data_IF_048380635702
#
_entry.id   IF_048380635702
#
_cell.length_a   1.000
_cell.length_b   1.000
_cell.length_c   1.000
_cell.angle_alpha   90.00
_cell.angle_beta   90.00
_cell.angle_gamma   90.00
#
_symmetry.space_group_name_H-M   'P 1'
#
loop_
_entity.id
_entity.type
_entity.pdbx_description
1 polymer ?
#
# COMPACT_ATOMS: atom_id res chain seq x y z
N UNK A 1 -15.30 -17.21 -2.19
CA UNK A 1 -13.92 -17.99 -2.13
C UNK A 1 -14.38 -18.64 -1.27
N UNK A 2 -14.17 -20.43 -0.52
CA UNK A 2 -14.06 -20.90 0.57
C UNK A 2 -12.82 -20.89 1.12
N UNK A 3 -13.16 -20.67 2.46
CA UNK A 3 -12.02 -20.68 3.43
C UNK A 3 -10.82 -21.91 3.40
N UNK A 4 -11.30 -22.87 2.68
CA UNK A 4 -10.75 -24.32 2.57
C UNK A 4 -9.80 -24.10 1.45
N UNK A 5 -9.84 -22.89 0.22
CA UNK A 5 -8.87 -22.32 -0.15
C UNK A 5 -7.90 -21.68 0.38
N UNK A 6 -8.27 -20.78 1.11
CA UNK A 6 -7.21 -20.03 2.16
C UNK A 6 -6.14 -21.09 2.63
N UNK A 7 -6.36 -21.69 3.25
CA UNK A 7 -5.65 -22.52 3.91
C UNK A 7 -4.73 -23.66 3.05
N UNK A 8 -4.98 -23.78 1.48
CA UNK A 8 -4.23 -24.22 0.59
C UNK A 8 -2.48 -23.04 0.27
N UNK A 9 -2.68 -21.88 0.58
CA UNK A 9 -2.09 -20.95 0.05
C UNK A 9 -0.84 -20.74 1.59
N UNK A 10 -1.34 -21.33 2.38
CA UNK A 10 -0.28 -21.10 3.64
C UNK A 10 1.11 -22.18 3.24
N UNK A 11 1.04 -22.85 2.52
CA UNK A 11 2.15 -24.30 2.17
C UNK A 11 2.88 -23.95 1.12
N UNK A 12 2.43 -23.00 -0.19
CA UNK A 12 3.31 -22.84 -1.28
C UNK A 12 4.80 -22.28 -0.39
N UNK A 13 5.61 -23.14 -1.75
CA UNK A 13 7.51 -22.63 -1.27
C UNK A 13 7.74 -21.68 -1.87
N UNK A 14 8.68 -20.89 -1.69
CA UNK A 14 9.32 -19.66 -2.46
C UNK A 14 9.36 -19.94 -3.92
N UNK A 15 9.61 -21.37 -4.24
CA UNK A 15 9.65 -21.19 -5.96
C UNK A 15 7.95 -21.92 -6.36
N UNK A 16 7.31 -21.76 -5.51
CA UNK A 16 5.84 -21.70 -5.80
C UNK A 16 5.18 -20.89 -6.54
N UNK A 17 5.75 -19.25 -5.72
CA UNK A 17 5.76 -18.37 -5.43
C UNK A 17 6.18 -17.43 -6.69
N UNK A 18 7.40 -17.99 -7.15
CA UNK A 18 7.44 -17.33 -8.73
C UNK A 18 6.86 -17.77 -9.98
N UNK A 19 6.11 -18.48 -9.37
CA UNK A 19 4.98 -18.88 -10.86
C UNK A 19 3.44 -18.12 -10.27
N UNK A 20 3.86 -16.79 -9.56
CA UNK A 20 2.73 -15.58 -9.41
C UNK A 20 2.72 -15.22 -10.46
N UNK A 21 3.95 -14.80 -11.32
CA UNK A 21 4.60 -14.05 -12.07
C UNK A 21 3.77 -14.07 -13.62
N UNK A 22 3.23 -13.64 -13.79
CA UNK A 22 1.92 -14.63 -15.55
C UNK A 22 3.15 -13.17 -16.28
N UNK A 23 3.67 -13.70 -17.41
CA UNK A 23 3.81 -13.01 -18.40
C UNK A 23 2.95 -12.64 -19.45
N UNK A 24 2.46 -11.82 -19.64
CA UNK A 24 1.86 -11.17 -21.00
C UNK A 24 2.28 -10.60 -22.12
N UNK A 25 2.44 -11.45 -23.05
CA UNK A 25 2.94 -10.80 -23.96
C UNK A 25 1.65 -9.82 -24.96
N UNK A 26 2.06 -8.64 -25.21
CA UNK A 26 1.39 -7.65 -25.73
C UNK A 26 2.24 -7.35 -27.21
N UNK A 27 3.33 -7.78 -27.50
CA UNK A 27 4.02 -6.98 -28.71
C UNK A 27 2.78 -7.65 -29.84
N UNK A 28 2.37 -7.93 -30.48
CA UNK A 28 0.94 -8.10 -31.47
C UNK A 28 0.16 -7.55 -31.13
N UNK A 29 -0.36 -7.29 -29.92
CA UNK A 29 -1.25 -6.04 -29.51
C UNK A 29 -1.38 -4.68 -29.95
N UNK A 30 -0.74 -4.20 -29.39
CA UNK A 30 -0.51 -2.86 -30.04
C UNK A 30 0.02 -2.42 -31.55
N UNK A 31 0.78 -3.63 -32.07
CA UNK A 31 1.07 -3.35 -33.31
C UNK A 31 0.24 -3.02 -34.73
N UNK A 32 -0.99 -3.75 -34.16
CA UNK A 32 -2.61 -3.89 -34.60
C UNK A 32 -3.47 -2.78 -34.41
N UNK A 33 -3.22 -2.16 -32.98
CA UNK A 33 -4.06 -1.53 -32.24
C UNK A 33 -4.85 -0.65 -33.06
N UNK A 34 -5.99 -0.48 -33.35
CA UNK A 34 -6.83 0.75 -34.09
C UNK A 34 -6.88 1.75 -32.67
N UNK A 35 -6.41 3.33 -32.92
CA UNK A 35 -7.06 4.11 -31.62
C UNK A 35 -8.12 4.30 -31.49
N UNK A 36 -8.76 4.15 -31.11
CA UNK A 36 -10.36 5.00 -30.58
C UNK A 36 -10.10 5.94 -29.50
N UNK A 37 -11.07 6.76 -29.61
CA UNK A 37 -11.02 8.11 -28.43
C UNK A 37 -12.01 7.62 -27.80
N UNK A 38 -12.00 6.84 -26.05
CA UNK A 38 -12.08 6.35 -25.35
C UNK A 38 -12.60 7.09 -23.89
N UNK A 39 -12.75 8.42 -24.65
CA UNK A 39 -12.85 9.22 -22.85
C UNK A 39 -14.47 8.69 -22.73
N UNK A 40 -15.55 8.81 -22.99
CA UNK A 40 -16.77 8.51 -22.70
C UNK A 40 -16.56 7.26 -22.23
N UNK A 41 -16.32 5.58 -22.53
CA UNK A 41 -15.92 4.33 -22.00
C UNK A 41 -15.26 4.74 -20.43
N UNK A 42 -14.40 5.28 -20.67
CA UNK A 42 -13.00 5.62 -19.28
C UNK A 42 -14.26 6.55 -18.06
N UNK A 43 -15.15 7.33 -18.34
CA UNK A 43 -15.99 7.99 -17.68
C UNK A 43 -16.69 7.15 -16.99
N UNK A 44 -17.34 5.75 -17.53
CA UNK A 44 -18.22 5.52 -17.47
C UNK A 44 -17.84 4.32 -16.76
N UNK A 45 -16.39 3.46 -17.00
CA UNK A 45 -15.95 2.49 -15.98
C UNK A 45 -15.24 3.08 -14.72
N UNK A 46 -14.40 4.67 -14.69
CA UNK A 46 -14.17 5.25 -13.78
C UNK A 46 -16.13 5.39 -12.42
N UNK A 47 -16.67 5.86 -12.93
CA UNK A 47 -18.26 6.18 -12.19
C UNK A 47 -18.62 4.49 -11.63
N UNK A 48 -18.61 3.97 -12.58
CA UNK A 48 -19.25 2.68 -12.23
C UNK A 48 -17.76 1.80 -10.83
N UNK A 49 -16.63 1.80 -11.10
CA UNK A 49 -15.51 1.19 -10.28
C UNK A 49 -15.61 2.30 -9.16
N UNK A 50 -15.78 3.56 -8.99
CA UNK A 50 -15.80 4.36 -7.83
C UNK A 50 -17.24 3.60 -7.24
N UNK A 51 -18.68 3.53 -7.57
CA UNK A 51 -19.26 2.77 -6.85
C UNK A 51 -19.17 1.71 -5.99
N UNK A 52 -18.57 0.82 -7.02
CA UNK A 52 -17.93 -0.95 -6.44
C UNK A 52 -16.98 -0.57 -5.06
N UNK A 53 -15.88 0.32 -5.37
CA UNK A 53 -14.76 0.71 -4.65
C UNK A 53 -15.44 0.98 -3.16
N UNK A 54 -17.23 1.80 -3.23
CA UNK A 54 -17.66 2.33 -1.91
C UNK A 54 -18.70 1.25 -1.24
N UNK A 55 -18.67 0.53 -2.19
CA UNK A 55 -19.52 -0.64 -1.81
C UNK A 55 -18.39 -1.53 -1.11
N UNK A 56 -17.42 -2.05 -1.48
CA UNK A 56 -16.28 -2.78 -1.02
C UNK A 56 -15.68 -2.26 0.46
N UNK A 57 -15.21 -0.69 0.17
CA UNK A 57 -14.66 -0.52 1.14
C UNK A 57 -15.54 -0.38 2.72
N UNK A 58 -17.36 -0.08 1.93
CA UNK A 58 -17.88 -0.14 2.88
C UNK A 58 -18.17 -1.58 4.03
N UNK A 59 -18.77 -2.59 2.88
CA UNK A 59 -19.03 -3.43 3.35
C UNK A 59 -17.98 -4.20 3.76
N UNK A 60 -16.84 -4.68 3.13
CA UNK A 60 -15.79 -5.81 3.35
C UNK A 60 -15.45 -5.20 5.22
N UNK A 61 -16.00 -4.51 5.60
CA UNK A 61 -15.13 -4.32 7.18
C UNK A 61 -16.22 -4.81 8.00
N UNK A 62 -17.55 -5.36 7.68
CA UNK A 62 -18.35 -6.09 8.60
C UNK A 62 -18.43 -7.19 8.83
N UNK A 63 -18.21 -8.36 8.00
CA UNK A 63 -18.53 -9.35 8.39
C UNK A 63 -17.55 -10.41 9.02
N UNK A 64 -17.69 -10.05 10.83
CA UNK A 64 -17.30 -11.09 11.37
C UNK A 64 -17.83 -12.20 10.38
N UNK A 65 -16.96 -13.41 10.57
CA UNK A 65 -17.56 -14.92 10.02
C UNK A 65 -17.82 -15.70 11.09
N UNK A 66 -19.38 -15.37 11.95
CA UNK A 66 -19.69 -16.45 12.88
C UNK A 66 -19.87 -17.55 12.40
N UNK A 67 -18.92 -18.61 11.69
CA UNK A 67 -18.62 -19.76 11.68
C UNK A 67 -17.87 -20.73 11.63
N UNK A 68 -17.07 -20.38 13.12
CA UNK A 68 -15.93 -21.14 13.29
C UNK A 68 -17.09 -21.96 15.14
N UNK A 69 -18.01 -21.94 14.72
CA UNK A 69 -18.35 -23.21 16.23
C UNK A 69 -19.56 -24.29 15.76
N UNK A 70 -18.77 -24.84 14.89
CA UNK A 70 -20.14 -25.53 14.67
C UNK A 70 -19.12 -27.69 14.80
N UNK A 71 -18.40 -27.32 15.68
CA UNK A 71 -17.41 -28.63 16.00
C UNK A 71 -17.82 -28.81 17.59
N UNK A 72 -18.84 -28.60 18.19
CA UNK A 72 -19.16 -28.80 19.32
C UNK A 72 -20.43 -29.04 20.25
N UNK A 73 -21.71 -29.45 19.06
CA UNK A 73 -22.63 -29.62 19.42
C UNK A 73 -22.79 -31.30 19.86
N UNK A 74 -22.08 -31.53 20.81
CA UNK A 74 -22.80 -33.52 21.10
C UNK A 74 -22.31 -32.94 22.31
N UNK A 75 -23.26 -33.14 23.33
CA UNK A 75 -23.67 -33.20 24.78
C UNK A 75 -23.80 -32.03 25.41
N UNK A 76 -25.07 -31.81 25.27
CA UNK A 76 -26.03 -30.73 26.36
C UNK A 76 -27.68 -31.27 25.64
N UNK A 77 -27.50 -32.64 26.24
CA UNK A 77 -29.17 -32.69 26.21
C UNK A 77 -29.69 -33.69 26.93
N UNK A 78 -29.28 -34.04 28.06
CA UNK A 78 -29.88 -34.91 29.30
C UNK A 78 -30.07 -34.55 30.77
N UNK A 79 -29.69 -33.17 30.97
CA UNK A 79 -30.21 -32.83 32.41
C UNK A 79 -31.49 -31.83 32.54
N UNK A 80 -32.36 -32.01 32.20
CA UNK A 80 -33.71 -31.82 32.63
C UNK A 80 -34.96 -32.52 33.03
N UNK A 81 -34.82 -33.82 33.93
CA UNK A 81 -35.69 -34.34 34.64
C UNK A 81 -34.77 -34.83 35.67
N UNK A 82 -35.84 -35.01 36.84
CA UNK A 82 -34.95 -35.73 38.38
C UNK A 82 -34.45 -34.66 38.93
N UNK A 83 -35.44 -33.63 39.43
CA UNK A 83 -35.04 -33.24 41.33
C UNK A 83 -35.78 -34.23 41.69
N UNK A 84 -34.82 -35.19 42.77
CA UNK A 84 -35.26 -35.97 43.91
C UNK A 84 -34.10 -36.09 44.51
N UNK A 85 -34.14 -35.93 45.74
CA UNK A 85 -33.66 -36.43 46.93
C UNK A 85 -31.61 -36.94 47.08
N UNK A 86 -31.27 -36.37 47.93
CA UNK A 86 -30.23 -36.83 49.30
C UNK A 86 -29.24 -35.84 49.49
N UNK A 87 -29.83 -35.65 50.97
CA UNK A 87 -28.26 -34.89 51.61
C UNK A 87 -26.97 -35.91 51.62
N UNK A 88 -25.77 -34.88 51.53
CA UNK A 88 -24.76 -35.15 52.94
C UNK A 88 -23.71 -34.56 52.38
N UNK A 89 -22.76 -33.88 53.62
CA UNK A 89 -22.05 -32.58 53.66
C UNK A 89 -20.20 -33.21 52.97
N UNK A 90 -19.37 -32.22 53.03
CA UNK A 90 -18.18 -31.91 53.50
C UNK A 90 -17.11 -31.50 52.32
N UNK A 91 -16.27 -31.09 52.43
CA UNK A 91 -14.88 -31.06 52.54
C UNK A 91 -14.40 -30.21 50.99
N UNK A 92 -13.33 -29.07 51.56
CA UNK A 92 -12.32 -28.11 50.42
C UNK A 92 -11.54 -29.12 49.31
N UNK A 93 -11.73 -28.41 48.59
CA UNK A 93 -10.16 -28.56 47.86
C UNK A 93 -10.29 -27.42 46.78
N UNK A 94 -9.76 -26.67 46.88
CA UNK A 94 -8.18 -26.34 45.98
C UNK A 94 -8.15 -25.88 44.43
N UNK A 95 -8.27 -24.62 44.23
CA UNK A 95 -7.14 -24.23 43.45
C UNK A 95 -7.24 -24.84 41.77
N UNK A 96 -8.16 -24.16 41.11
CA UNK A 96 -7.60 -23.92 39.51
C UNK A 96 -8.29 -23.18 38.67
N UNK A 97 -7.61 -21.59 39.26
CA UNK A 97 -8.04 -21.07 38.40
C UNK A 97 -7.27 -21.01 36.74
N UNK A 98 -8.79 -21.44 35.99
CA UNK A 98 -8.14 -21.60 35.10
C UNK A 98 -8.69 -20.12 34.13
N UNK A 99 -7.12 -19.91 33.81
CA UNK A 99 -6.73 -19.12 32.57
C UNK A 99 -7.85 -18.18 31.55
N UNK A 100 -7.19 -17.35 31.57
CA UNK A 100 -7.75 -15.83 30.55
C UNK A 100 -7.76 -16.75 29.29
N UNK A 101 -8.98 -16.90 28.74
CA UNK A 101 -9.28 -17.25 27.18
C UNK A 101 -8.58 -15.84 26.60
N UNK A 102 -7.13 -15.58 26.12
CA UNK A 102 -6.90 -14.78 25.49
C UNK A 102 -7.56 -15.03 24.16
N UNK A 103 -8.62 -14.31 24.27
CA UNK A 103 -9.54 -13.52 23.15
C UNK A 103 -8.71 -13.56 21.66
N UNK A 104 -8.97 -15.11 20.67
CA UNK A 104 -8.18 -14.75 19.35
C UNK A 104 -9.28 -13.65 18.29
N UNK A 105 -8.26 -12.88 18.46
CA UNK A 105 -8.85 -11.83 17.38
C UNK A 105 -9.33 -12.38 16.24
N UNK A 106 -10.35 -12.31 15.85
CA UNK A 106 -10.83 -13.09 14.34
C UNK A 106 -10.30 -12.22 13.39
N UNK A 107 -9.90 -12.88 12.63
CA UNK A 107 -9.06 -12.87 10.96
C UNK A 107 -10.35 -12.70 9.96
N UNK A 108 -10.01 -11.37 9.80
CA UNK A 108 -11.33 -10.68 8.97
C UNK A 108 -10.88 -10.90 7.04
N UNK A 109 -11.71 -11.34 6.10
CA UNK A 109 -11.63 -11.46 4.89
C UNK A 109 -10.52 -10.10 4.48
N UNK A 110 -10.60 -8.79 4.86
CA UNK A 110 -9.52 -7.83 4.42
C UNK A 110 -8.27 -8.25 4.74
N UNK A 111 -8.09 -8.86 5.61
CA UNK A 111 -6.64 -9.52 6.45
C UNK A 111 -6.15 -10.60 5.44
N UNK A 112 -7.31 -11.19 5.27
CA UNK A 112 -6.51 -11.98 3.85
C UNK A 112 -6.19 -11.38 2.89
N UNK A 113 -6.85 -10.47 1.79
CA UNK A 113 -6.53 -9.74 1.00
C UNK A 113 -5.55 -9.10 0.71
N UNK A 114 -5.01 -7.89 2.02
CA UNK A 114 -3.87 -7.34 1.75
C UNK A 114 -2.75 -8.72 2.53
N UNK A 115 -3.08 -9.63 2.98
CA UNK A 115 -1.71 -10.76 3.58
C UNK A 115 -1.19 -11.05 2.12
N UNK A 116 -2.12 -11.54 0.92
CA UNK A 116 -1.96 -11.95 -0.13
C UNK A 116 -0.85 -10.55 -0.72
N UNK A 117 -1.37 -9.08 -1.09
CA UNK A 117 -1.08 -8.44 -1.66
C UNK A 117 0.69 -8.09 -1.18
N UNK A 118 0.61 -8.40 -0.20
CA UNK A 118 2.19 -7.98 0.74
C UNK A 118 2.96 -9.36 0.20
N UNK A 119 2.15 -10.23 0.40
CA UNK A 119 3.06 -11.59 -0.42
C UNK A 119 3.58 -11.14 -1.72
N UNK A 120 2.68 -11.19 -2.56
CA UNK A 120 2.72 -10.72 -3.83
C UNK A 120 3.79 -9.51 -4.23
N UNK A 121 3.91 -8.56 -3.45
CA UNK A 121 4.56 -7.16 -3.53
C UNK A 121 5.80 -7.44 -3.15
N UNK A 122 6.38 -8.69 -2.39
CA UNK A 122 7.14 -9.58 -1.42
C UNK A 122 8.13 -9.89 -2.84
N UNK A 123 7.29 -11.12 -3.49
CA UNK A 123 8.03 -11.83 -4.84
C UNK A 123 8.36 -10.38 -5.59
N UNK A 124 7.55 -9.71 -5.82
CA UNK A 124 8.01 -8.54 -6.81
C UNK A 124 8.93 -8.18 -6.50
N UNK A 125 9.29 -7.48 -5.25
CA UNK A 125 10.71 -6.92 -4.86
C UNK A 125 11.59 -8.15 -5.09
N UNK A 126 11.36 -9.27 -4.57
CA UNK A 126 13.01 -9.97 -4.89
C UNK A 126 13.27 -10.08 -6.05
N UNK A 127 12.50 -10.41 -7.31
CA UNK A 127 12.65 -10.42 -8.33
C UNK A 127 13.52 -9.20 -9.03
N UNK A 128 12.71 -7.97 -8.49
CA UNK A 128 13.62 -6.83 -9.43
C UNK A 128 15.23 -6.61 -8.77
N UNK A 129 15.53 -7.90 -7.07
CA UNK A 129 16.63 -7.83 -6.24
C UNK A 129 16.37 -6.69 -6.05
N UNK A 130 15.58 -6.02 -5.41
CA UNK A 130 16.24 -5.16 -4.03
C UNK A 130 16.82 -5.49 -3.12
N UNK A 131 17.34 -4.69 -2.36
CA UNK A 131 18.49 -5.21 -1.52
C UNK A 131 17.47 -5.49 0.08
N UNK A 132 18.52 -7.06 -0.08
CA UNK A 132 17.40 -7.64 1.39
C UNK A 132 18.20 -6.98 2.61
N UNK A 133 17.23 -7.22 3.84
CA UNK A 133 17.65 -7.11 5.09
C UNK A 133 17.91 -8.33 5.38
N UNK A 134 19.62 -8.66 5.61
CA UNK A 134 20.00 -9.88 5.88
C UNK A 134 19.52 -10.62 6.79
N UNK A 135 18.78 -10.35 7.90
CA UNK A 135 18.37 -10.96 9.29
C UNK A 135 17.15 -11.20 9.54
N UNK A 136 16.43 -11.24 7.91
CA UNK A 136 15.09 -11.40 8.19
C UNK A 136 14.60 -12.48 7.02
N UNK A 137 14.09 -13.59 7.24
CA UNK A 137 13.82 -14.30 5.89
C UNK A 137 11.92 -14.12 6.49
N UNK A 138 11.29 -14.24 5.21
CA UNK A 138 9.56 -13.41 4.98
C UNK A 138 9.20 -14.82 5.62
N UNK A 139 8.14 -14.56 6.52
CA UNK A 139 7.35 -15.65 6.47
C UNK A 139 5.48 -15.38 6.32
N UNK A 140 5.87 -16.56 5.04
CA UNK A 140 4.54 -16.81 3.97
C UNK A 140 3.37 -17.20 4.67
N UNK A 141 3.95 -18.20 6.04
CA UNK A 141 2.41 -18.25 6.55
C UNK A 141 1.82 -16.90 7.50
N UNK A 142 2.62 -16.36 7.60
CA UNK A 142 2.37 -14.65 8.76
C UNK A 142 0.53 -14.40 8.18
N UNK A 143 0.01 -14.21 8.82
CA UNK A 143 -1.18 -13.53 8.44
C UNK A 143 -0.90 -11.89 8.92
N UNK A 144 -1.66 -10.88 8.62
CA UNK A 144 -1.16 -9.68 8.32
C UNK A 144 -2.74 -8.74 9.00
N UNK A 145 -2.86 -8.76 9.81
CA UNK A 145 -4.28 -8.25 10.36
C UNK A 145 -4.37 -6.25 10.09
N UNK A 146 -5.06 -6.11 8.80
CA UNK A 146 -5.42 -5.14 8.38
C UNK A 146 -5.99 -3.91 9.24
N UNK A 147 -4.93 -2.93 9.12
CA UNK A 147 -5.86 -1.88 10.59
C UNK A 147 -5.49 -0.20 9.55
N UNK A 148 -6.43 0.27 9.17
CA UNK A 148 -6.42 2.06 8.67
C UNK A 148 -5.72 2.55 9.74
N UNK A 149 -4.92 3.33 9.86
CA UNK A 149 -3.72 3.61 10.83
C UNK A 149 -3.52 5.47 10.38
N UNK A 150 -4.23 5.86 9.85
CA UNK A 150 -4.36 7.59 10.18
C UNK A 150 -4.53 8.00 11.64
N UNK A 151 -3.68 8.61 12.37
CA UNK A 151 -3.98 9.20 13.98
C UNK A 151 -3.90 10.39 13.43
N UNK A 152 -4.89 11.05 13.91
CA UNK A 152 -4.73 12.68 14.54
C UNK A 152 -3.79 12.96 15.39
N UNK A 153 -2.83 14.04 15.41
CA UNK A 153 -1.74 14.59 16.11
C UNK A 153 -2.41 15.86 16.82
N UNK A 154 -1.68 16.07 18.24
CA UNK A 154 -1.99 17.01 18.97
C UNK A 154 -0.80 17.77 18.88
N UNK A 155 -0.73 19.43 19.04
CA UNK A 155 0.17 20.05 18.31
C UNK A 155 1.78 19.66 19.11
N UNK A 156 1.75 19.41 19.98
CA UNK A 156 3.01 18.79 21.43
C UNK A 156 3.28 18.01 20.29
N UNK A 157 2.90 16.57 19.55
CA UNK A 157 3.79 15.68 19.23
C UNK A 157 3.91 16.50 17.92
N UNK A 158 3.39 17.10 16.86
CA UNK A 158 3.40 17.77 15.87
C UNK A 158 4.84 18.45 16.07
N UNK A 159 5.22 18.87 16.84
CA UNK A 159 6.57 19.58 17.38
C UNK A 159 7.47 18.83 17.84
N UNK A 160 7.25 17.77 18.29
CA UNK A 160 8.39 16.95 18.75
C UNK A 160 8.78 15.88 17.30
N UNK A 161 7.78 15.31 16.37
CA UNK A 161 7.85 14.98 14.60
C UNK A 161 8.94 16.11 14.45
N UNK A 162 8.92 17.32 14.37
CA UNK A 162 9.79 18.50 13.61
C UNK A 162 11.16 18.88 13.84
N UNK A 163 10.89 18.58 15.54
CA UNK A 163 12.41 18.55 16.17
C UNK A 163 13.18 17.33 16.07
N UNK A 164 12.88 15.85 15.27
CA UNK A 164 13.26 15.33 14.96
C UNK A 164 14.27 15.92 13.15
N UNK A 165 13.58 16.62 13.16
CA UNK A 165 14.12 17.22 11.35
C UNK A 165 14.79 18.61 11.40
N UNK A 166 15.51 18.54 12.55
CA UNK A 166 16.27 20.17 13.48
C UNK A 166 15.48 20.92 13.63
N UNK A 167 14.05 20.87 13.17
CA UNK A 167 13.22 22.53 13.46
C UNK A 167 13.06 22.62 14.90
N UNK A 168 13.47 23.41 15.16
CA UNK A 168 13.06 23.99 16.84
C UNK A 168 12.05 24.94 17.08
N UNK A 169 12.23 26.27 15.88
CA UNK A 169 11.27 27.84 15.99
C UNK A 169 10.11 27.49 15.49
N UNK A 170 9.19 26.96 15.64
CA UNK A 170 8.08 26.53 15.31
C UNK A 170 6.82 27.65 15.44
N UNK A 171 6.65 28.84 14.79
CA UNK A 171 5.98 29.35 15.55
C UNK A 171 4.60 28.86 15.55
N UNK A 172 3.85 28.79 16.32
CA UNK A 172 2.28 28.27 16.72
C UNK A 172 1.30 28.51 16.19
N UNK A 173 1.63 30.00 15.48
CA UNK A 173 0.44 30.84 14.54
C UNK A 173 0.73 30.22 13.27
N UNK A 174 1.78 29.37 12.83
CA UNK A 174 1.97 28.76 11.72
C UNK A 174 1.17 27.54 11.48
N UNK A 175 1.18 26.82 12.69
CA UNK A 175 1.14 25.78 12.55
C UNK A 175 -0.89 25.34 13.47
N UNK A 176 -1.17 26.13 13.63
CA UNK A 176 -2.28 26.51 14.46
C UNK A 176 -3.18 26.11 13.70
N UNK A 177 -3.86 26.71 12.39
CA UNK A 177 -5.06 26.34 11.53
C UNK A 177 -4.37 24.60 10.44
N UNK A 178 -3.67 24.34 11.09
CA UNK A 178 -4.21 22.76 10.56
C UNK A 178 -3.99 21.79 11.52
N UNK A 179 -4.69 20.69 10.70
CA UNK A 179 -5.10 19.76 11.42
C UNK A 179 -3.93 18.26 10.69
N UNK A 180 -3.11 18.03 11.53
CA UNK A 180 -2.10 17.52 11.99
C UNK A 180 -2.92 15.31 11.84
N UNK A 181 -2.06 14.89 11.10
CA UNK A 181 -1.90 13.61 11.04
C UNK A 181 -0.50 12.48 10.88
N UNK A 182 -0.51 11.32 11.30
CA UNK A 182 0.10 10.46 11.45
C UNK A 182 -0.02 9.14 10.96
N UNK A 183 0.39 8.25 10.16
CA UNK A 183 0.74 6.95 9.44
C UNK A 183 1.78 6.06 10.30
N UNK A 184 1.08 5.53 11.19
CA UNK A 184 2.44 4.68 12.17
C UNK A 184 2.07 3.25 12.90
N UNK A 185 2.47 2.43 12.53
CA UNK A 185 1.17 1.42 12.78
C UNK A 185 2.31 0.20 14.00
N UNK A 186 3.31 0.09 13.68
CA UNK A 186 4.57 -0.50 14.69
C UNK A 186 6.12 -0.53 14.60
N UNK A 187 5.94 0.31 13.33
CA UNK A 187 7.61 0.62 13.33
C UNK A 187 8.97 0.23 14.26
N UNK A 188 9.50 -0.30 14.74
CA UNK A 188 10.59 -0.48 15.71
C UNK A 188 11.90 0.38 14.98
N UNK A 189 12.28 1.73 15.99
CA UNK A 189 13.20 2.78 15.24
C UNK A 189 14.38 2.10 14.59
N UNK A 190 14.76 1.00 14.18
CA UNK A 190 16.13 0.55 13.80
C UNK A 190 16.37 0.65 12.41
N UNK A 191 17.07 1.87 12.23
CA UNK A 191 17.65 2.71 11.26
C UNK A 191 18.80 1.92 11.11
N UNK A 192 18.82 1.27 10.31
CA UNK A 192 19.97 0.63 9.59
C UNK A 192 21.06 0.80 8.74
N UNK A 193 22.21 1.43 8.60
CA UNK A 193 22.83 2.63 7.69
C UNK A 193 23.23 1.84 6.39
N UNK A 194 22.45 0.72 6.05
CA UNK A 194 22.66 -0.30 4.62
C UNK A 194 22.15 0.52 3.69
N UNK A 195 22.67 1.13 2.62
CA UNK A 195 22.57 1.74 1.40
C UNK A 195 21.44 0.93 0.60
N UNK A 196 20.09 1.59 0.42
CA UNK A 196 19.21 1.19 -0.79
C UNK A 196 19.52 1.23 -1.97
N UNK A 197 19.61 0.01 -2.81
CA UNK A 197 19.58 0.39 -3.83
C UNK A 197 18.32 0.64 -5.11
N UNK A 198 17.06 1.20 -4.64
CA UNK A 198 15.49 1.32 -4.79
C UNK A 198 15.21 2.66 -4.51
N UNK A 199 14.90 3.59 -5.30
CA UNK A 199 14.04 4.43 -5.01
C UNK A 199 12.70 3.86 -4.96
N UNK A 200 11.48 4.00 -4.11
CA UNK A 200 10.03 3.55 -4.25
C UNK A 200 9.45 4.73 -3.75
N UNK A 201 8.84 5.15 -5.27
CA UNK A 201 7.31 6.39 -5.17
C UNK A 201 6.34 5.96 -4.78
N UNK A 202 5.36 6.08 -3.85
CA UNK A 202 4.70 5.81 -3.45
C UNK A 202 3.01 7.22 -2.99
N UNK A 203 1.95 6.48 -3.52
CA UNK A 203 1.20 7.67 -3.23
C UNK A 203 0.17 7.47 -1.98
N UNK A 204 -0.07 8.63 -1.19
CA UNK A 204 -0.94 8.84 0.18
C UNK A 204 -1.88 7.89 0.16
N UNK A 205 -2.47 6.77 0.64
CA UNK A 205 -3.88 6.39 0.21
C UNK A 205 -4.97 6.55 1.05
N UNK A 206 -6.06 7.24 0.16
CA UNK A 206 -7.35 7.58 1.08
C UNK A 206 -8.10 6.26 1.15
N UNK A 207 -8.97 6.74 1.98
CA UNK A 207 -9.93 5.96 2.94
C UNK A 207 -10.51 4.76 0.95
N UNK A 208 -10.42 4.86 0.27
CA UNK A 208 -11.35 4.68 -1.21
C UNK A 208 -9.80 3.87 -1.93
N UNK A 209 -8.80 3.75 -1.45
CA UNK A 209 -7.88 2.84 -1.89
C UNK A 209 -7.16 1.83 -1.75
N UNK A 210 -6.40 0.92 -2.03
CA UNK A 210 -5.80 0.07 -1.33
C UNK A 210 -4.81 1.05 -0.48
N UNK A 211 -4.56 0.69 0.82
CA UNK A 211 -3.74 0.97 1.60
C UNK A 211 -2.33 0.57 1.54
N UNK A 212 -1.42 1.29 0.69
CA UNK A 212 0.01 0.71 -0.05
C UNK A 212 0.74 1.20 1.19
N UNK A 213 0.46 2.26 1.89
CA UNK A 213 1.36 2.42 3.21
C UNK A 213 1.45 0.95 4.47
N UNK A 214 0.19 0.62 4.36
CA UNK A 214 0.17 -0.60 5.01
C UNK A 214 0.99 -2.18 4.66
N UNK A 215 1.09 -1.74 3.40
CA UNK A 215 1.87 -2.83 2.56
C UNK A 215 3.41 -2.65 3.16
N UNK A 216 3.96 -1.35 2.44
CA UNK A 216 5.17 -0.85 2.53
C UNK A 216 5.66 -0.99 3.88
N UNK A 217 5.10 -1.12 4.67
CA UNK A 217 4.99 -0.98 6.53
C UNK A 217 5.79 -2.46 6.87
N UNK A 218 4.45 -3.67 6.73
CA UNK A 218 4.84 -4.65 6.37
C UNK A 218 6.29 -4.68 5.53
N UNK A 219 7.11 -4.53 4.15
CA UNK A 219 7.95 -4.79 3.56
C UNK A 219 9.07 -3.88 4.20
N UNK A 220 9.12 -2.88 4.58
CA UNK A 220 10.00 -2.25 5.62
C UNK A 220 10.92 -2.89 5.95
N UNK A 221 10.53 -4.25 6.90
CA UNK A 221 11.35 -4.90 7.80
C UNK A 221 12.30 -5.69 7.09
N UNK A 222 11.62 -6.02 5.86
CA UNK A 222 12.67 -6.76 4.81
C UNK A 222 13.46 -6.64 3.71
N UNK A 223 13.60 -4.86 3.36
CA UNK A 223 13.97 -4.43 2.53
C UNK A 223 14.34 -3.15 2.16
N UNK A 224 15.52 -2.55 1.85
CA UNK A 224 16.42 -1.28 1.95
C UNK A 224 15.55 -0.53 1.03
N UNK A 225 14.77 0.10 0.93
CA UNK A 225 14.10 1.29 0.25
C UNK A 225 14.48 2.61 0.69
N UNK A 226 14.28 4.12 -0.18
CA UNK A 226 14.37 5.18 -0.25
C UNK A 226 12.52 5.65 -0.64
N UNK A 227 12.04 6.15 0.08
CA UNK A 227 10.42 6.28 0.03
C UNK A 227 10.50 7.64 -0.35
N UNK A 228 9.70 7.98 -1.63
CA UNK A 228 9.02 9.19 -1.94
C UNK A 228 7.71 9.02 -2.26
N UNK A 229 6.77 10.23 -2.22
CA UNK A 229 5.36 10.44 -2.13
C UNK A 229 5.00 11.73 -3.54
N UNK A 230 4.37 11.71 -4.29
CA UNK A 230 4.21 12.39 -4.97
C UNK A 230 3.48 14.12 -4.45
N UNK A 231 3.85 15.23 -4.94
CA UNK A 231 3.16 16.19 -4.58
C UNK A 231 3.03 16.61 -5.85
N UNK A 232 1.36 17.36 -5.92
CA UNK A 232 1.24 17.94 -7.13
C UNK A 232 1.40 18.99 -7.38
N UNK A 233 1.85 19.91 -8.61
CA UNK A 233 2.24 20.84 -8.68
C UNK A 233 1.35 21.58 -9.66
N UNK A 234 1.16 23.23 -9.43
CA UNK A 234 0.47 24.19 -10.27
C UNK A 234 0.12 23.90 -11.64
N UNK A 235 1.14 23.38 -12.44
CA UNK A 235 0.61 22.83 -13.74
C UNK A 235 0.22 21.23 -14.20
N UNK A 236 -0.36 20.80 -13.13
CA UNK A 236 -0.88 19.15 -12.88
C UNK A 236 0.11 18.48 -13.25
N UNK A 237 1.83 18.78 -12.67
CA UNK A 237 2.83 17.65 -12.64
C UNK A 237 2.78 16.97 -11.44
N UNK A 238 3.77 16.00 -11.37
CA UNK A 238 4.10 15.47 -10.14
C UNK A 238 5.47 15.61 -9.46
N UNK A 239 6.01 16.24 -8.35
CA UNK A 239 7.33 16.08 -8.30
C UNK A 239 6.86 14.77 -6.72
N UNK A 240 8.28 14.27 -7.12
CA UNK A 240 8.26 13.03 -5.85
C UNK A 240 9.41 13.71 -4.66
N UNK A 241 8.74 14.14 -3.77
CA UNK A 241 9.12 14.66 -2.36
C UNK A 241 9.57 13.55 -1.58
N UNK A 242 10.75 13.03 -0.80
CA UNK A 242 11.49 12.18 0.31
C UNK A 242 10.47 12.14 1.01
N UNK A 243 10.22 10.90 1.41
CA UNK A 243 9.14 10.46 2.47
C UNK A 243 9.25 9.51 3.90
N UNK A 244 9.72 9.58 5.15
CA UNK A 244 9.73 9.08 5.93
C UNK A 244 8.99 8.48 6.93
N UNK A 245 8.46 7.14 6.51
CA UNK A 245 7.19 6.75 7.12
C UNK A 245 6.76 6.46 8.57
N UNK A 246 8.50 6.24 9.40
CA UNK A 246 8.36 6.32 10.90
C UNK A 246 8.26 7.93 10.93
N UNK A 247 8.64 9.42 10.60
CA UNK A 247 8.66 10.15 11.33
C UNK A 247 7.85 11.23 10.36
N UNK A 248 6.41 10.54 10.10
CA UNK A 248 5.77 11.62 9.30
C UNK A 248 4.71 12.30 9.96
N UNK A 249 5.04 13.72 9.40
CA UNK A 249 3.70 14.86 9.52
C UNK A 249 2.83 14.79 8.82
N UNK A 250 1.39 14.22 8.49
CA UNK A 250 0.73 14.74 7.11
C UNK A 250 -0.43 15.85 7.56
N UNK A 251 -0.58 16.85 6.70
CA UNK A 251 -1.80 17.57 6.85
C UNK A 251 -2.85 17.43 5.63
N UNK A 252 -4.00 17.03 6.15
CA UNK A 252 -4.98 16.76 4.84
C UNK A 252 -5.32 18.44 4.34
N UNK A 253 -5.03 17.90 2.30
CA UNK A 253 -5.41 19.21 1.67
C UNK A 253 -6.50 19.00 1.14
N UNK A 254 -6.54 19.60 0.02
CA UNK A 254 -7.17 19.23 -1.11
C UNK A 254 -7.81 18.04 -1.39
N UNK A 255 -8.89 17.99 -1.63
CA UNK A 255 -9.76 16.95 -2.08
C UNK A 255 -9.70 15.46 -1.05
N UNK A 256 -9.20 15.48 0.24
CA UNK A 256 -9.19 14.73 1.33
C UNK A 256 -7.90 14.06 0.79
N UNK A 257 -7.07 14.59 0.24
CA UNK A 257 -5.40 13.84 0.03
C UNK A 257 -4.30 14.48 1.34
N UNK A 258 -3.90 13.77 1.56
CA UNK A 258 -2.82 13.91 2.57
C UNK A 258 -1.65 14.35 1.77
N UNK A 259 -0.75 15.43 2.87
CA UNK A 259 0.36 15.95 1.70
C UNK A 259 1.05 16.02 2.82
N UNK A 260 2.56 15.18 2.82
CA UNK A 260 3.45 15.87 3.76
C UNK A 260 3.57 17.41 4.35
N UNK A 261 4.06 17.67 5.66
CA UNK A 261 4.00 18.94 6.46
C UNK A 261 4.96 19.37 6.02
N UNK A 262 6.21 18.36 6.18
CA UNK A 262 7.63 19.44 6.02
C UNK A 262 7.71 19.49 4.28
N UNK A 263 6.92 19.29 3.42
CA UNK A 263 7.02 20.04 2.32
C UNK A 263 6.05 21.37 2.22
N UNK A 264 5.25 21.66 3.14
CA UNK A 264 4.86 22.97 2.89
C UNK A 264 5.56 23.75 3.97
N UNK A 265 6.09 23.63 5.15
CA UNK A 265 7.13 24.31 5.92
C UNK A 265 8.23 24.77 5.21
N UNK A 266 8.99 24.08 4.53
CA UNK A 266 9.68 24.38 3.17
C UNK A 266 9.17 25.56 2.27
N UNK A 267 8.55 25.11 1.51
CA UNK A 267 8.03 25.90 0.56
C UNK A 267 7.29 27.69 1.40
N UNK A 268 6.83 27.22 2.33
CA UNK A 268 6.41 28.54 2.89
C UNK A 268 7.31 29.47 3.79
N UNK A 269 8.75 28.32 4.61
CA UNK A 269 9.18 29.09 5.16
C UNK A 269 11.14 29.02 5.14
N UNK A 270 11.47 28.58 4.04
CA UNK A 270 12.53 28.44 3.12
C UNK A 270 12.14 28.69 2.15
N UNK A 271 11.36 29.00 1.49
CA UNK A 271 11.31 29.34 -0.12
C UNK A 271 12.47 28.66 -1.06
N UNK A 272 12.50 27.04 -0.58
CA UNK A 272 13.51 26.35 -1.44
C UNK A 272 13.54 26.22 -2.87
N UNK A 273 13.96 26.32 -3.72
CA UNK A 273 13.51 25.86 -5.29
C UNK A 273 14.35 24.62 -4.89
N UNK A 274 13.24 23.70 -5.28
CA UNK A 274 13.63 22.04 -5.19
C UNK A 274 14.36 21.90 -6.89
N UNK A 275 15.63 21.01 -6.45
CA UNK A 275 16.40 20.63 -7.71
C UNK A 275 15.67 19.05 -7.94
N UNK A 276 15.60 19.00 -9.07
CA UNK A 276 14.68 17.62 -9.81
C UNK A 276 15.38 16.80 -10.65
N UNK A 277 15.28 15.53 -10.72
CA UNK A 277 16.51 14.35 -11.47
C UNK A 277 15.14 14.49 -12.75
N UNK A 278 15.41 13.34 -13.51
CA UNK A 278 14.91 13.11 -15.06
C UNK A 278 13.31 12.12 -14.92
N UNK A 279 13.26 12.08 -13.35
CA UNK A 279 11.96 11.41 -12.90
C UNK A 279 11.02 12.44 -12.01
N UNK A 280 11.35 13.33 -11.56
CA UNK A 280 10.54 14.71 -10.84
C UNK A 280 11.29 14.25 -9.52
N UNK A 281 12.43 13.34 -9.04
CA UNK A 281 12.46 13.21 -7.71
C UNK A 281 13.44 14.26 -7.07
N UNK A 282 12.81 14.78 -5.91
CA UNK A 282 13.94 15.99 -5.42
C UNK A 282 15.42 15.37 -5.72
N UNK A 283 16.18 15.85 -5.37
CA UNK A 283 17.68 15.73 -5.63
C UNK A 283 18.47 16.55 -4.40
N UNK A 284 17.63 17.58 -3.77
CA UNK A 284 18.11 18.97 -3.15
C UNK A 284 18.57 17.56 -1.34
N UNK A 285 19.79 17.81 -0.54
CA UNK A 285 19.93 17.44 0.71
C UNK A 285 18.79 18.18 1.44
N UNK A 286 18.08 17.37 2.14
CA UNK A 286 16.91 18.07 2.63
C UNK A 286 17.04 17.27 4.07
N UNK A 287 17.15 17.65 5.07
CA UNK A 287 17.73 17.57 6.77
C UNK A 287 17.53 16.02 7.20
N UNK A 288 17.66 15.38 6.93
CA UNK A 288 18.00 13.35 7.59
C UNK A 288 18.22 13.18 5.59
N UNK A 289 17.63 13.36 4.74
CA UNK A 289 17.26 13.12 3.56
C UNK A 289 18.31 13.21 2.17
N UNK A 290 19.26 11.97 2.35
CA UNK A 290 20.04 12.47 1.06
C UNK A 290 19.53 11.50 -0.66
N UNK A 291 19.35 12.36 -1.33
CA UNK A 291 19.37 11.76 -2.50
C UNK A 291 20.45 10.87 -3.19
N UNK A 292 20.15 9.94 -3.77
CA UNK A 292 20.89 9.03 -3.89
C UNK A 292 20.36 8.57 -5.88
N UNK A 293 21.06 7.96 -6.64
CA UNK A 293 20.71 7.55 -7.87
C UNK A 293 20.92 6.20 -8.29
N UNK A 294 19.18 5.62 -8.09
CA UNK A 294 18.85 4.70 -7.74
C UNK A 294 17.48 4.26 -8.88
N UNK A 295 17.39 2.68 -9.44
CA UNK A 295 16.32 2.27 -10.07
C UNK A 295 15.70 2.40 -8.85
N UNK A 296 14.01 3.16 -10.06
CA UNK A 296 12.92 3.66 -9.06
C UNK A 296 11.62 2.48 -9.75
N UNK A 297 11.12 2.59 -8.50
CA UNK A 297 9.22 2.42 -8.62
C UNK A 297 8.52 3.03 -8.59
N UNK A 298 7.80 3.41 -9.12
CA UNK A 298 6.33 3.97 -9.44
C UNK A 298 5.14 3.21 -9.26
N UNK A 299 4.82 2.98 -7.90
CA UNK A 299 3.68 2.45 -7.21
C UNK A 299 2.51 3.60 -8.15
N UNK A 300 1.81 3.14 -8.99
CA UNK A 300 1.20 4.15 -9.42
C UNK A 300 -1.02 4.08 -8.59
N UNK A 301 -1.65 4.90 -8.43
CA UNK A 301 -2.52 4.90 -7.69
C UNK A 301 -3.90 4.64 -9.11
N UNK A 302 -5.04 3.95 -8.93
CA UNK A 302 -5.58 3.32 -9.79
C UNK A 302 -7.17 2.90 -9.33
N UNK A 303 -8.14 3.29 -10.29
CA UNK A 303 -9.33 3.28 -9.94
C UNK A 303 -9.88 1.59 -10.56
N UNK A 304 -9.42 2.22 -12.20
CA UNK A 304 -9.78 0.00 -12.50
C UNK A 304 -8.66 -0.12 -13.47
N UNK A 305 -8.19 -1.22 -13.73
CA UNK A 305 -7.23 -1.42 -14.39
C UNK A 305 -7.67 -2.11 -15.94
N UNK A 306 -7.44 -3.28 -16.67
CA UNK A 306 -7.14 -4.09 -17.63
C UNK A 306 -6.61 -5.38 -18.04
N UNK A 307 -6.73 -6.64 -18.73
CA UNK A 307 -5.51 -7.45 -19.07
C UNK A 307 -4.76 -6.68 -19.61
N UNK A 308 -4.77 -5.85 -20.44
CA UNK A 308 -3.41 -5.00 -21.24
C UNK A 308 -2.40 -4.58 -20.34
N UNK A 309 -2.49 -4.07 -18.91
CA UNK A 309 -1.65 -3.06 -18.20
C UNK A 309 -2.04 -1.87 -18.37
N UNK A 310 -2.98 -1.38 -19.01
CA UNK A 310 -4.17 -0.14 -18.72
C UNK A 310 -4.52 0.24 -17.51
N UNK A 311 -5.04 1.26 -17.27
CA UNK A 311 -5.40 1.81 -15.98
C UNK A 311 -6.24 3.06 -16.36
N UNK A 312 -7.13 2.90 -15.65
CA UNK A 312 -8.20 4.07 -14.98
C UNK A 312 -7.92 4.95 -13.92
N UNK A 313 -6.99 6.28 -13.94
CA UNK A 313 -6.89 7.12 -13.13
C UNK A 313 -7.70 7.91 -12.33
N UNK A 314 -7.76 8.68 -11.57
CA UNK A 314 -8.85 10.27 -11.60
C UNK A 314 -9.27 11.09 -12.44
N UNK A 315 -8.65 10.86 -13.45
CA UNK A 315 -9.49 11.67 -14.34
C UNK A 315 -8.45 12.94 -14.66
N UNK A 316 -7.34 13.11 -14.44
CA UNK A 316 -6.66 14.38 -14.62
C UNK A 316 -4.69 14.16 -15.19
N UNK A 317 -4.39 12.89 -15.21
CA UNK A 317 -3.44 12.58 -16.02
C UNK A 317 -2.15 12.91 -15.11
N UNK A 318 -2.34 13.27 -14.12
CA UNK A 318 -1.00 13.80 -13.41
C UNK A 318 0.43 13.11 -13.50
N UNK A 319 -0.15 11.63 -13.61
CA UNK A 319 1.09 10.40 -13.78
C UNK A 319 1.30 10.07 -15.31
N UNK A 320 0.13 10.19 -16.07
CA UNK A 320 0.63 10.36 -17.66
C UNK A 320 1.67 10.91 -17.99
N UNK A 321 1.39 12.47 -17.38
CA UNK A 321 1.63 13.62 -18.30
C UNK A 321 3.07 13.31 -17.74
N UNK A 322 3.37 13.08 -16.15
CA UNK A 322 4.57 13.63 -15.53
C UNK A 322 5.90 12.67 -15.90
N UNK A 323 4.82 10.79 -16.39
CA UNK A 323 5.78 10.36 -16.84
C UNK A 323 6.02 9.66 -18.50
N UNK A 324 5.26 10.51 -18.99
CA UNK A 324 5.86 10.31 -20.90
C UNK A 324 6.65 11.71 -20.78
N UNK A 325 6.87 12.86 -20.45
CA UNK A 325 7.76 13.96 -20.64
C UNK A 325 8.62 13.29 -20.33
N UNK A 326 9.08 12.36 -19.45
CA UNK A 326 10.54 12.08 -19.33
C UNK A 326 10.90 11.02 -20.05
N UNK A 327 10.57 10.39 -21.03
CA UNK A 327 10.67 9.17 -21.98
C UNK A 327 11.46 10.04 -22.91
N UNK A 328 11.09 11.19 -23.73
CA UNK A 328 11.55 12.31 -24.77
C UNK A 328 12.90 12.81 -24.61
N UNK A 329 13.09 13.12 -22.98
CA UNK A 329 14.40 13.48 -22.38
C UNK A 329 15.59 12.09 -22.86
N UNK A 330 15.42 10.81 -22.25
CA UNK A 330 16.42 9.93 -21.99
C UNK A 330 16.46 9.27 -23.41
N UNK A 331 16.29 9.59 -24.53
CA UNK A 331 16.80 8.74 -26.18
C UNK A 331 18.11 9.64 -26.14
N UNK A 332 18.53 10.49 -25.39
CA UNK A 332 19.78 11.43 -25.72
C UNK A 332 20.86 10.79 -24.82
N UNK A 333 20.93 10.10 -24.13
CA UNK A 333 22.03 9.29 -23.11
C UNK A 333 21.51 7.85 -22.83
N UNK A 334 21.66 6.87 -23.39
CA UNK A 334 21.55 5.79 -23.25
C UNK A 334 22.53 4.42 -22.29
N UNK A 335 23.64 5.27 -21.61
CA UNK A 335 24.60 4.45 -21.13
C UNK A 335 24.56 4.45 -19.70
N UNK A 336 23.90 5.36 -18.93
CA UNK A 336 23.88 5.00 -17.58
C UNK A 336 22.53 5.79 -16.75
N UNK A 337 21.79 4.94 -17.85
CA UNK A 337 19.90 5.52 -17.15
C UNK A 337 19.50 4.56 -16.41
N UNK A 338 19.07 4.69 -15.07
CA UNK A 338 18.84 3.51 -14.14
C UNK A 338 17.07 3.45 -14.40
N UNK A 339 16.98 2.06 -14.58
CA UNK A 339 15.26 1.29 -14.64
C UNK A 339 14.09 1.94 -13.71
N UNK A 340 13.54 2.82 -14.61
CA UNK A 340 11.83 2.98 -14.41
C UNK A 340 10.99 1.62 -14.32
N UNK A 341 10.27 1.40 -13.28
CA UNK A 341 9.19 0.58 -13.06
C UNK A 341 8.43 0.92 -12.49
N UNK A 342 7.39 0.68 -13.47
CA UNK A 342 5.57 1.13 -13.70
C UNK A 342 4.86 -0.02 -12.95
N UNK A 343 4.50 0.27 -11.39
CA UNK A 343 3.72 -0.80 -11.16
C UNK A 343 2.05 0.10 -10.22
N UNK A 344 1.19 -1.04 -10.10
CA UNK A 344 0.03 -0.67 -9.48
C UNK A 344 -0.09 -1.82 -8.54
N UNK A 345 -0.88 -1.56 -7.24
CA UNK A 345 -1.50 -2.47 -6.59
C UNK A 345 -3.10 -2.51 -6.30
N UNK A 346 -3.48 -3.20 -6.69
CA UNK A 346 -5.32 -3.31 -6.74
C UNK A 346 -5.78 -4.63 -6.28
N UNK A 347 -7.40 -4.20 -6.38
CA UNK A 347 -8.22 -5.73 -6.26
C UNK A 347 -8.13 -6.42 -7.87
N UNK A 348 -8.86 -7.69 -7.35
CA UNK A 348 -8.92 -7.85 -8.63
C UNK A 348 -10.77 -7.81 -9.38
N UNK A 349 -11.22 -7.30 -8.32
CA UNK A 349 -12.94 -6.71 -8.54
C UNK A 349 -12.68 -5.50 -9.06
N UNK A 350 -11.68 -4.70 -9.67
CA UNK A 350 -11.38 -3.66 -10.23
C UNK A 350 -10.97 -4.12 -11.51
N UNK A 351 -10.45 -4.66 -11.55
CA UNK A 351 -10.16 -5.78 -12.93
C UNK A 351 -11.50 -5.46 -14.58
N UNK A 352 -11.45 -4.70 -15.49
CA UNK A 352 -12.04 -4.85 -16.64
C UNK A 352 -11.67 -6.12 -17.88
N UNK A 353 -12.53 -6.46 -18.14
CA UNK A 353 -12.35 -7.35 -19.29
C UNK A 353 -12.84 -6.55 -20.19
N UNK A 354 -12.48 -4.74 -20.38
CA UNK A 354 -12.92 -4.32 -21.81
C UNK A 354 -11.54 -3.18 -22.11
N UNK A 355 -11.20 -3.29 -23.14
CA UNK A 355 -9.92 -2.06 -23.81
C UNK A 355 -10.21 -0.41 -23.21
N UNK A 356 -9.66 0.08 -22.98
CA UNK A 356 -9.83 1.30 -23.20
C UNK A 356 -8.86 1.88 -23.23
N UNK A 357 -7.50 1.48 -24.00
CA UNK A 357 -6.52 2.40 -24.04
C UNK A 357 -6.33 3.68 -25.14
N UNK A 358 -5.61 4.94 -24.68
CA UNK A 358 -5.30 5.88 -25.79
C UNK A 358 -4.04 6.19 -25.25
N UNK A 359 -3.69 6.63 -26.57
CA UNK A 359 -2.48 7.26 -26.95
C UNK A 359 -1.66 7.96 -25.37
N UNK A 360 -1.73 8.60 -25.30
CA UNK A 360 -1.85 9.32 -23.94
C UNK A 360 -1.73 8.77 -22.80
N UNK A 361 -2.64 7.41 -22.48
CA UNK A 361 -1.70 6.55 -21.36
C UNK A 361 -0.33 6.31 -21.16
N UNK A 362 0.25 6.12 -19.47
CA UNK A 362 1.03 5.14 -19.70
C UNK A 362 0.80 3.80 -19.47
N UNK A 363 1.57 2.68 -19.97
CA UNK A 363 0.78 1.26 -19.46
C UNK A 363 1.79 1.25 -18.63
N UNK A 364 1.13 0.09 -17.75
CA UNK A 364 2.09 -0.23 -16.57
C UNK A 364 2.99 -1.64 -16.91
N UNK A 365 4.22 -1.84 -16.46
CA UNK A 365 5.11 -3.26 -16.53
C UNK A 365 4.37 -3.82 -15.67
N UNK A 366 3.86 -3.92 -14.40
CA UNK A 366 3.53 -4.02 -13.43
C UNK A 366 1.63 -4.30 -12.82
N UNK A 367 0.74 -5.24 -13.10
CA UNK A 367 -0.33 -4.80 -12.06
C UNK A 367 -0.52 -6.05 -11.17
N UNK A 368 -0.24 -6.04 -9.63
CA UNK A 368 -0.68 -6.99 -8.61
C UNK A 368 -2.21 -7.11 -8.20
N UNK A 369 -2.59 -8.23 -8.12
CA UNK A 369 -3.71 -8.25 -7.24
C UNK A 369 -3.34 -9.58 -6.24
N UNK A 370 -4.66 -9.74 -5.18
CA UNK A 370 -4.68 -10.86 -4.54
C UNK A 370 -4.16 -12.27 -5.13
N UNK A 371 -4.75 -12.32 -6.67
CA UNK A 371 -3.79 -13.85 -6.89
C UNK A 371 -2.86 -13.89 -7.35
N UNK A 372 -2.61 -12.49 -8.86
CA UNK A 372 -1.19 -13.11 -9.23
C UNK A 372 -0.22 -11.35 -9.04
N UNK A 373 0.62 -11.57 -9.89
CA UNK A 373 1.69 -10.47 -10.20
C UNK A 373 1.75 -10.70 -12.15
N UNK A 374 0.86 -9.49 -12.64
CA UNK A 374 0.86 -9.74 -13.91
C UNK A 374 1.70 -9.04 -14.09
N UNK A 375 2.96 -9.35 -15.47
CA UNK A 375 3.86 -8.37 -15.93
C UNK A 375 3.54 -8.62 -17.28
N UNK A 376 3.64 -7.18 -18.18
CA UNK A 376 3.14 -6.81 -19.28
C UNK A 376 4.59 -6.80 -20.10
N UNK A 377 4.74 -7.60 -20.91
CA UNK A 377 6.16 -7.54 -22.14
C UNK A 377 5.64 -7.05 -23.66
N UNK A 378 6.30 -5.76 -23.54
CA UNK A 378 6.38 -5.02 -25.33
C UNK A 378 7.32 -5.42 -26.19
#
# INVERSE_FOLDING_TARGET
MNLESCNKINYLDINDYKKSIINVDLKHYFKNYGYENCKELKEIIRKNAKKIREIIFRNSLIKKNDTCDNTKCTIKNNIYKNKEIINTNNEKNEIFKNKIISKKKSILYKDYLYTLLIRNLYILFSSLNLEKKKEKKFDFTKVYTYEYNYKELTLNKVIDHLKNYGIIDVKLTDIKNFKFFTYCNKLKTNFNDKESNFNICIYIPTKKEVDILFIIEALYDYFYFNLYVPITTKNNDLIFFPFNIINNVLVKHNFNIFVPYLYIYLNTHNKISFNLNNLNIITNKLFNFTYKENDTIFIIPLIAYNNYGCRIGSGKGYYDKTLKKNKNITNLHKKDIKNEIKISVSFEVFLYDIDFYETTDIILDYIINEKNIYHFLF
#
